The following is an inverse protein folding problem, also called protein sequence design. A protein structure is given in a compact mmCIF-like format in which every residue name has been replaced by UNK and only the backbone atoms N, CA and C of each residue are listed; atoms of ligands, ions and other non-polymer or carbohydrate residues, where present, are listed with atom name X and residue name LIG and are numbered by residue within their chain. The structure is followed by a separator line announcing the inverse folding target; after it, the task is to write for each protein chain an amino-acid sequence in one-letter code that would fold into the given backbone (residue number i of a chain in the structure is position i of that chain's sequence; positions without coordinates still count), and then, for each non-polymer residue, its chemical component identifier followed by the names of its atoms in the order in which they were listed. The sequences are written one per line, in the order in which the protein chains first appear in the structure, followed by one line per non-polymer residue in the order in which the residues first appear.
data_IF_840640675458
#
_entry.id   IF_840640675458
#
_cell.length_a   1.000
_cell.length_b   1.000
_cell.length_c   1.000
_cell.angle_alpha   90.00
_cell.angle_beta   90.00
_cell.angle_gamma   90.00
#
_symmetry.space_group_name_H-M   'P 1'
#
loop_
_entity.id
_entity.type
_entity.pdbx_description
1 polymer ?
#
# COMPACT_ATOMS: atom_id res chain seq x y z
N UNK A 1 18.45 72.18 -49.25
CA UNK A 1 19.87 72.30 -50.07
C UNK A 1 21.15 72.09 -49.46
N UNK A 2 21.91 71.37 -49.67
CA UNK A 2 23.09 71.03 -50.02
C UNK A 2 24.20 70.69 -48.61
N UNK A 3 24.52 69.20 -48.33
CA UNK A 3 25.60 68.96 -48.60
C UNK A 3 26.90 68.70 -47.40
N UNK A 4 27.02 67.66 -46.93
CA UNK A 4 28.20 66.94 -47.42
C UNK A 4 29.83 67.52 -46.42
N UNK A 5 30.72 66.97 -45.81
CA UNK A 5 30.66 65.55 -45.66
C UNK A 5 32.20 65.35 -44.93
N UNK A 6 32.30 64.54 -44.12
CA UNK A 6 33.66 63.60 -43.64
C UNK A 6 34.89 64.61 -42.71
N UNK A 7 34.93 63.55 -41.98
CA UNK A 7 36.18 62.96 -41.58
C UNK A 7 35.98 62.09 -39.70
N UNK A 8 35.89 60.58 -39.88
CA UNK A 8 36.65 59.45 -40.46
C UNK A 8 37.67 59.52 -39.47
N UNK A 9 38.08 58.94 -38.00
CA UNK A 9 38.79 58.16 -37.85
C UNK A 9 39.01 57.04 -37.09
N UNK A 10 38.53 56.01 -37.38
CA UNK A 10 37.80 54.74 -36.96
C UNK A 10 39.62 53.63 -36.21
N UNK A 11 39.11 53.82 -34.72
CA UNK A 11 39.53 52.20 -33.76
C UNK A 11 39.02 51.28 -34.25
N UNK A 12 39.18 50.29 -35.31
CA UNK A 12 38.79 48.98 -34.91
C UNK A 12 39.76 48.43 -34.02
N UNK A 13 39.06 47.45 -33.19
CA UNK A 13 39.60 46.13 -32.67
C UNK A 13 38.18 45.32 -32.04
N UNK A 14 37.97 44.41 -33.21
CA UNK A 14 36.96 42.94 -33.06
C UNK A 14 37.59 42.01 -31.43
N UNK A 15 36.68 42.16 -30.91
CA UNK A 15 36.87 40.89 -30.28
C UNK A 15 35.10 40.28 -30.39
N UNK A 16 34.81 39.72 -31.01
CA UNK A 16 33.55 38.33 -31.49
C UNK A 16 32.63 38.08 -30.48
N UNK A 17 31.58 37.79 -31.35
CA UNK A 17 29.91 37.68 -30.84
C UNK A 17 30.29 36.35 -29.61
N UNK A 18 29.46 36.30 -28.99
CA UNK A 18 28.62 35.25 -28.82
C UNK A 18 27.32 35.78 -28.46
N UNK A 19 26.18 35.47 -28.47
CA UNK A 19 24.30 35.56 -28.98
C UNK A 19 24.67 34.53 -27.67
N UNK A 20 24.79 34.54 -26.24
CA UNK A 20 24.41 33.57 -24.90
C UNK A 20 23.14 33.79 -24.66
N UNK A 21 22.42 34.14 -25.48
CA UNK A 21 20.40 33.11 -25.01
C UNK A 21 19.95 32.21 -24.61
N UNK A 22 20.76 31.57 -23.41
CA UNK A 22 20.99 30.37 -22.66
C UNK A 22 19.35 29.85 -23.35
N UNK A 23 18.71 28.97 -24.20
CA UNK A 23 18.10 27.99 -24.44
C UNK A 23 17.09 28.20 -22.53
N UNK A 24 15.97 28.84 -22.90
CA UNK A 24 14.81 28.80 -21.28
C UNK A 24 14.84 27.37 -21.37
N UNK A 25 15.08 26.94 -20.45
CA UNK A 25 14.79 25.21 -20.08
C UNK A 25 13.38 24.92 -20.12
N UNK A 26 12.56 24.62 -20.94
CA UNK A 26 11.79 23.73 -21.55
C UNK A 26 11.17 23.13 -20.47
N UNK A 27 10.32 23.73 -19.57
CA UNK A 27 9.94 22.82 -18.38
C UNK A 27 8.28 22.61 -18.75
N UNK A 28 8.33 21.05 -19.20
CA UNK A 28 7.17 20.67 -19.41
C UNK A 28 7.06 19.40 -17.82
N UNK A 29 5.42 20.57 -17.55
CA UNK A 29 5.01 19.87 -16.56
C UNK A 29 3.89 18.34 -16.91
N UNK A 30 4.92 17.90 -16.79
CA UNK A 30 4.31 15.93 -16.51
C UNK A 30 3.23 16.18 -15.30
N UNK A 31 1.80 15.47 -15.54
CA UNK A 31 1.10 14.99 -14.70
C UNK A 31 1.67 13.53 -14.16
N UNK A 32 2.31 13.56 -13.38
CA UNK A 32 2.49 12.52 -12.56
C UNK A 32 1.54 11.12 -11.98
N UNK A 33 0.42 11.83 -12.01
CA UNK A 33 -0.97 11.09 -11.61
C UNK A 33 -1.59 9.95 -13.08
N UNK A 34 -1.37 11.33 -14.17
CA UNK A 34 -1.95 10.53 -15.44
C UNK A 34 -0.78 9.34 -16.09
N UNK A 35 0.11 9.40 -15.80
CA UNK A 35 1.56 8.65 -15.97
C UNK A 35 1.04 7.77 -14.76
N UNK A 36 0.87 7.34 -14.02
CA UNK A 36 0.52 6.42 -13.17
C UNK A 36 -0.35 5.33 -13.47
N UNK A 37 -1.10 6.14 -14.17
CA UNK A 37 -2.72 5.51 -14.32
C UNK A 37 -2.67 4.87 -15.43
N UNK A 38 -1.99 5.37 -16.34
CA UNK A 38 -1.86 4.22 -17.89
C UNK A 38 -0.59 3.49 -18.22
N UNK A 39 0.30 3.49 -16.87
CA UNK A 39 1.88 2.79 -16.63
C UNK A 39 0.86 1.17 -16.68
N UNK A 40 1.10 0.27 -17.75
CA UNK A 40 0.48 -1.09 -17.71
C UNK A 40 1.09 -1.63 -16.66
N UNK A 41 2.23 -1.50 -16.09
CA UNK A 41 2.70 -2.37 -14.75
C UNK A 41 2.15 -2.13 -13.57
N UNK A 42 1.49 -0.71 -13.27
CA UNK A 42 0.48 -0.02 -12.05
C UNK A 42 -0.66 -1.22 -12.42
N UNK A 43 -1.36 -2.01 -13.57
CA UNK A 43 -2.68 -2.31 -13.67
C UNK A 43 -2.07 -3.98 -12.99
N UNK A 44 -0.71 -4.18 -13.72
CA UNK A 44 -0.76 -5.83 -13.08
C UNK A 44 -0.39 -5.90 -11.52
N UNK A 45 0.55 -5.12 -10.95
CA UNK A 45 0.56 -4.99 -9.45
C UNK A 45 -0.12 -4.48 -9.03
N UNK A 46 -1.41 -3.75 -9.37
CA UNK A 46 -2.68 -4.02 -8.64
C UNK A 46 -3.31 -5.36 -8.56
N UNK A 47 -3.64 -5.88 -9.61
CA UNK A 47 -4.06 -7.32 -9.76
C UNK A 47 -3.40 -8.47 -8.64
N UNK A 48 -2.17 -8.09 -8.29
CA UNK A 48 -1.26 -8.99 -7.60
C UNK A 48 -1.74 -8.50 -6.17
N UNK A 49 -2.00 -7.46 -5.80
CA UNK A 49 -2.32 -6.72 -4.69
C UNK A 49 -3.54 -7.18 -4.14
N UNK A 50 -4.60 -6.64 -5.38
CA UNK A 50 -5.82 -7.10 -5.05
C UNK A 50 -5.98 -8.70 -5.21
N UNK A 51 -5.31 -9.52 -4.97
CA UNK A 51 -5.69 -10.77 -4.74
C UNK A 51 -4.82 -10.77 -3.23
N UNK A 52 -3.89 -10.37 -3.19
CA UNK A 52 -3.33 -10.41 -1.56
C UNK A 52 -4.58 -10.29 -0.71
N UNK A 53 -5.14 -9.05 -1.02
CA UNK A 53 -6.49 -8.15 -0.16
C UNK A 53 -7.27 -9.50 -0.37
N UNK A 54 -7.49 -10.27 -1.17
CA UNK A 54 -8.60 -11.19 -1.19
C UNK A 54 -8.19 -12.77 -0.01
N UNK A 55 -6.68 -13.14 -0.64
CA UNK A 55 -6.05 -14.22 0.32
C UNK A 55 -6.33 -13.58 1.78
N UNK A 56 -5.68 -11.51 2.05
CA UNK A 56 -5.89 -11.81 3.99
C UNK A 56 -7.41 -11.70 4.01
N UNK A 57 -8.22 -11.36 3.51
CA UNK A 57 -9.81 -11.66 3.59
C UNK A 57 -10.63 -12.87 3.85
N UNK A 58 -9.79 -14.05 2.90
CA UNK A 58 -10.59 -15.80 3.26
C UNK A 58 -9.76 -16.18 4.24
N UNK A 59 -8.57 -15.65 5.01
CA UNK A 59 -7.75 -16.23 5.86
C UNK A 59 -8.60 -15.38 7.74
N UNK A 60 -8.94 -14.15 7.40
CA UNK A 60 -9.62 -13.37 8.32
C UNK A 60 -11.02 -14.06 8.74
N UNK A 61 -11.70 -14.32 7.42
CA UNK A 61 -13.02 -14.87 7.62
C UNK A 61 -12.72 -17.07 8.15
N UNK A 62 -11.90 -16.93 7.86
CA UNK A 62 -11.43 -18.47 8.38
C UNK A 62 -11.36 -18.54 9.71
N UNK A 63 -10.38 -17.33 10.57
CA UNK A 63 -10.45 -17.55 11.40
C UNK A 63 -11.45 -16.89 12.25
N UNK A 64 -12.67 -16.19 11.36
CA UNK A 64 -13.92 -15.62 12.72
C UNK A 64 -14.68 -17.15 12.51
N UNK A 65 -14.92 -17.99 11.54
CA UNK A 65 -15.67 -19.28 11.55
C UNK A 65 -14.98 -19.91 12.30
N UNK A 66 -14.23 -20.04 12.48
CA UNK A 66 -13.22 -21.03 13.70
C UNK A 66 -13.62 -20.29 15.15
N UNK A 67 -13.54 -18.68 15.30
CA UNK A 67 -14.33 -18.62 16.64
C UNK A 67 -15.67 -18.87 16.61
N UNK A 68 -16.61 -18.49 16.16
CA UNK A 68 -17.95 -19.00 16.35
C UNK A 68 -18.00 -20.40 16.17
N UNK A 69 -17.67 -21.25 15.42
CA UNK A 69 -17.77 -22.67 16.00
C UNK A 69 -17.23 -23.00 17.67
N UNK A 70 -16.14 -22.02 17.98
CA UNK A 70 -15.69 -22.70 19.33
C UNK A 70 -16.51 -21.83 20.48
N UNK A 71 -17.23 -20.62 20.11
CA UNK A 71 -18.15 -20.09 20.50
C UNK A 71 -19.55 -20.55 20.62
N UNK A 72 -20.02 -21.42 19.56
CA UNK A 72 -21.33 -22.65 19.88
C UNK A 72 -21.05 -23.63 20.75
N UNK A 73 -19.96 -24.13 20.69
CA UNK A 73 -19.28 -25.31 21.45
C UNK A 73 -19.03 -25.19 23.20
N UNK A 74 -18.80 -23.68 23.31
CA UNK A 74 -18.84 -23.63 24.84
C UNK A 74 -19.96 -22.92 25.19
N UNK A 75 -20.72 -22.27 24.10
CA UNK A 75 -22.23 -22.57 24.67
C UNK A 75 -23.15 -23.67 25.03
N UNK A 76 -22.87 -24.80 24.12
CA UNK A 76 -23.58 -26.21 24.48
C UNK A 76 -23.02 -26.63 25.54
N UNK A 77 -21.47 -26.62 25.45
CA UNK A 77 -20.75 -26.73 26.89
C UNK A 77 -21.74 -26.03 28.31
N UNK A 78 -21.65 -25.19 28.44
CA UNK A 78 -22.26 -24.40 29.44
C UNK A 78 -23.85 -24.88 29.74
N UNK A 79 -24.67 -24.74 28.91
CA UNK A 79 -26.08 -25.36 28.80
C UNK A 79 -26.46 -26.72 29.12
N UNK A 80 -25.20 -27.59 28.79
CA UNK A 80 -25.29 -29.15 29.27
C UNK A 80 -24.47 -29.17 30.55
N UNK A 81 -23.74 -28.25 30.98
CA UNK A 81 -23.26 -28.23 32.57
C UNK A 81 -24.39 -27.26 34.19
N UNK A 82 -25.01 -27.17 33.06
CA UNK A 82 -26.10 -25.93 33.83
C UNK A 82 -27.71 -27.26 33.31
N UNK A 83 -27.31 -28.58 33.21
CA UNK A 83 -28.56 -29.52 33.22
C UNK A 83 -28.34 -30.34 34.33
N UNK A 84 -29.27 -29.85 35.30
CA UNK A 84 -30.08 -30.42 36.89
C UNK A 84 -29.86 -31.97 36.37
N UNK A 85 -29.98 -33.11 35.80
CA UNK A 85 -29.93 -34.03 35.50
C UNK A 85 -28.95 -34.62 35.60
N UNK A 86 -27.27 -34.13 35.00
CA UNK A 86 -26.16 -34.23 35.35
C UNK A 86 -26.09 -34.81 37.19
N UNK A 87 -25.01 -36.07 36.71
CA UNK A 87 -24.33 -36.21 38.32
C UNK A 87 -23.29 -35.11 38.76
N UNK A 88 -22.54 -34.89 39.75
CA UNK A 88 -21.86 -33.90 40.27
C UNK A 88 -19.99 -33.85 39.31
N UNK A 89 -19.80 -34.99 39.18
CA UNK A 89 -18.56 -35.54 38.74
C UNK A 89 -18.88 -35.30 37.29
N UNK A 90 -20.06 -35.73 36.65
CA UNK A 90 -20.41 -35.15 34.97
C UNK A 90 -20.12 -33.28 34.51
N UNK A 91 -21.02 -33.00 36.05
CA UNK A 91 -20.50 -31.54 35.68
C UNK A 91 -19.52 -30.74 36.10
N UNK A 92 -18.90 -31.00 36.70
CA UNK A 92 -17.45 -30.47 37.16
C UNK A 92 -16.63 -31.25 35.98
N UNK A 93 -16.76 -32.20 35.17
CA UNK A 93 -16.02 -32.20 33.79
C UNK A 93 -16.09 -31.43 32.78
N UNK A 94 -17.68 -31.08 32.76
CA UNK A 94 -18.23 -30.02 31.90
C UNK A 94 -17.97 -28.25 31.62
N UNK A 95 -17.51 -28.84 33.45
CA UNK A 95 -16.84 -27.04 33.76
C UNK A 95 -15.67 -26.95 33.33
N UNK A 96 -14.92 -28.04 33.58
CA UNK A 96 -13.63 -28.09 32.97
C UNK A 96 -12.90 -27.93 31.39
N UNK A 97 -14.09 -28.85 30.92
CA UNK A 97 -13.97 -28.62 29.18
C UNK A 97 -14.82 -26.70 28.83
N UNK A 98 -15.14 -26.47 29.64
CA UNK A 98 -16.32 -25.23 29.28
C UNK A 98 -15.01 -23.94 29.60
N UNK A 99 -13.98 -24.38 30.42
CA UNK A 99 -12.74 -23.37 30.60
C UNK A 99 -11.61 -23.50 29.77
N UNK A 100 -11.47 -24.71 29.42
CA UNK A 100 -10.67 -25.15 28.65
C UNK A 100 -11.18 -25.14 26.90
N UNK A 101 -12.63 -24.70 26.54
CA UNK A 101 -12.52 -24.23 25.14
C UNK A 101 -12.96 -22.36 25.77
N UNK A 102 -12.64 -21.86 26.86
CA UNK A 102 -13.29 -20.45 26.98
C UNK A 102 -11.46 -20.15 26.79
N UNK A 103 -10.39 -20.76 26.57
CA UNK A 103 -9.51 -20.39 26.92
C UNK A 103 -9.16 -19.94 25.71
N UNK A 104 -9.11 -21.35 24.73
CA UNK A 104 -9.29 -21.37 23.21
C UNK A 104 -9.87 -20.71 22.62
N UNK A 105 -10.78 -20.05 23.02
CA UNK A 105 -11.71 -19.12 22.54
C UNK A 105 -11.04 -17.64 22.66
N UNK A 106 -10.48 -17.36 23.68
CA UNK A 106 -9.70 -15.96 24.26
C UNK A 106 -8.37 -16.19 23.01
N UNK A 107 -7.69 -16.92 22.69
CA UNK A 107 -6.46 -17.34 22.07
C UNK A 107 -6.57 -17.07 20.87
N UNK A 108 -8.08 -17.37 20.30
CA UNK A 108 -8.47 -17.38 18.70
C UNK A 108 -8.62 -15.72 18.60
N UNK A 109 -9.11 -15.55 19.45
CA UNK A 109 -9.33 -13.83 19.78
C UNK A 109 -8.02 -13.29 19.34
N UNK A 110 -7.37 -13.09 20.06
CA UNK A 110 -6.28 -12.86 19.95
C UNK A 110 -5.42 -12.99 18.70
N UNK A 111 -5.11 -14.47 18.05
CA UNK A 111 -4.89 -14.62 16.92
C UNK A 111 -5.67 -13.83 15.76
N UNK A 112 -6.64 -13.67 15.73
CA UNK A 112 -7.58 -12.53 14.74
C UNK A 112 -7.12 -11.14 14.88
N UNK A 113 -7.08 -10.47 16.07
CA UNK A 113 -6.76 -9.33 16.19
C UNK A 113 -5.36 -9.15 16.20
N UNK A 114 -4.28 -9.74 16.63
CA UNK A 114 -2.90 -10.09 15.83
C UNK A 114 -2.86 -9.78 13.97
N UNK A 115 -3.89 -10.49 13.80
CA UNK A 115 -3.59 -11.09 12.12
C UNK A 115 -4.16 -9.75 11.21
N UNK A 116 -4.95 -8.94 12.11
CA UNK A 116 -5.71 -7.73 11.44
C UNK A 116 -4.25 -6.76 12.02
N UNK A 117 -3.85 -7.11 12.42
CA UNK A 117 -2.93 -5.65 12.31
C UNK A 117 -1.92 -5.91 11.96
N UNK A 118 -1.36 -7.60 11.87
CA UNK A 118 -0.09 -7.68 10.80
C UNK A 118 -0.70 -7.45 9.73
N UNK A 119 -1.90 -7.84 8.89
CA UNK A 119 -2.65 -8.17 7.60
C UNK A 119 -2.36 -6.50 7.21
N UNK A 120 -2.90 -4.97 7.80
CA UNK A 120 -3.10 -3.94 8.21
C UNK A 120 -1.49 -3.39 7.26
N UNK A 121 -0.51 -3.82 8.25
CA UNK A 121 0.96 -3.42 8.42
C UNK A 121 1.67 -4.19 6.65
N UNK A 122 0.96 -5.18 6.79
CA UNK A 122 1.92 -5.84 5.13
C UNK A 122 1.33 -5.50 4.39
N UNK A 123 0.07 -4.80 4.47
CA UNK A 123 -0.82 -4.35 2.81
C UNK A 123 -0.55 -2.99 2.63
N UNK A 124 -0.19 -2.13 3.93
CA UNK A 124 -0.10 -1.10 3.51
C UNK A 124 1.72 -0.59 3.24
N UNK A 125 2.59 -1.54 3.14
CA UNK A 125 3.42 -1.52 3.16
C UNK A 125 4.31 -2.31 1.41
N UNK A 126 3.16 -3.12 1.27
CA UNK A 126 2.94 -3.54 0.24
C UNK A 126 2.61 -2.68 -1.11
N UNK A 127 1.53 -1.46 -0.67
CA UNK A 127 1.31 -0.73 -1.51
C UNK A 127 2.03 0.24 -1.40
N UNK A 128 2.94 0.68 -0.18
CA UNK A 128 4.08 2.22 -0.32
C UNK A 128 5.00 1.66 -1.42
N UNK A 129 5.36 -0.06 -1.49
CA UNK A 129 6.72 -0.71 -2.38
C UNK A 129 5.91 -0.33 -3.80
N UNK A 130 5.20 -1.00 -3.68
CA UNK A 130 4.34 -1.00 -5.08
C UNK A 130 4.53 0.90 -5.83
N UNK A 131 3.93 1.42 -5.20
CA UNK A 131 4.17 3.09 -5.53
C UNK A 131 5.67 3.78 -5.36
N UNK A 132 6.48 3.49 -4.46
CA UNK A 132 7.75 3.60 -5.11
C UNK A 132 8.51 3.40 -6.08
N UNK A 133 8.09 2.27 -6.65
CA UNK A 133 8.81 1.19 -7.66
C UNK A 133 7.89 1.95 -8.65
N UNK A 134 7.03 2.14 -8.76
CA UNK A 134 6.57 3.00 -9.94
C UNK A 134 6.83 4.41 -10.10
N UNK A 135 7.23 5.16 -8.67
CA UNK A 135 7.31 6.04 -9.14
C UNK A 135 9.38 6.63 -9.31
N UNK A 136 9.88 5.64 -9.47
CA UNK A 136 11.24 5.13 -9.96
C UNK A 136 11.42 4.74 -10.94
N UNK A 137 10.44 3.80 -11.75
CA UNK A 137 10.33 3.71 -13.60
C UNK A 137 9.95 4.64 -14.37
N UNK A 138 9.15 5.85 -13.26
CA UNK A 138 9.10 6.68 -14.13
C UNK A 138 9.38 7.90 -14.31
N UNK A 139 10.30 8.11 -13.07
CA UNK A 139 11.68 9.26 -13.41
C UNK A 139 12.97 8.47 -14.30
N UNK A 140 13.20 7.07 -14.30
CA UNK A 140 14.04 6.94 -15.36
C UNK A 140 13.37 6.65 -16.86
N UNK A 141 12.53 6.65 -17.18
CA UNK A 141 11.83 7.10 -18.15
C UNK A 141 11.81 8.49 -18.93
N UNK A 142 11.35 9.34 -18.19
CA UNK A 142 11.02 10.66 -18.15
C UNK A 142 12.50 11.30 -18.63
N UNK A 143 13.64 10.91 -17.96
CA UNK A 143 15.34 11.28 -17.44
C UNK A 143 15.83 10.94 -18.97
N UNK A 144 15.16 9.16 -19.57
CA UNK A 144 15.79 9.19 -20.83
C UNK A 144 15.37 9.52 -21.92
N UNK A 145 13.73 9.85 -21.74
CA UNK A 145 13.37 10.59 -22.93
C UNK A 145 13.71 12.34 -23.15
N UNK A 146 14.35 12.54 -22.11
CA UNK A 146 14.36 14.37 -21.74
C UNK A 146 16.31 14.28 -21.96
N UNK A 147 16.84 13.44 -22.13
CA UNK A 147 18.60 13.08 -23.00
C UNK A 147 18.08 13.02 -24.57
#
# INVERSE_FOLDING_TARGET
MVRKFVAFLLVLTCAAAVEGAAPAPRMVSLDMKKLFDNFWKTRRSQLDFDTEIRGAKREENALIEQINKAEEEYKKLLENANDQALSAEEREKRKKAAEEKFSDLRRAQGALEQFRQTAQITLREKQMRIINNIVKELREQVTAKAR
#
